data_IF_128176306626
#
_entry.id   IF_128176306626
#
_cell.length_a   1.000
_cell.length_b   1.000
_cell.length_c   1.000
_cell.angle_alpha   90.00
_cell.angle_beta   90.00
_cell.angle_gamma   90.00
#
_symmetry.space_group_name_H-M   'P 1'
#
loop_
_entity.id
_entity.type
_entity.pdbx_description
1 polymer ?
#
# COMPACT_ATOMS: atom_id res chain seq x y z
N UNK A 1 -6.33 -25.29 22.21
CA UNK A 1 -5.46 -24.93 20.89
C UNK A 1 -4.36 -24.04 21.88
N UNK A 2 -3.27 -24.40 21.61
CA UNK A 2 -2.05 -23.15 21.94
C UNK A 2 -2.38 -21.96 21.76
N UNK A 3 -2.32 -21.10 22.86
CA UNK A 3 -2.55 -19.59 22.39
C UNK A 3 -1.09 -19.31 21.90
N UNK A 4 -1.01 -18.37 20.66
CA UNK A 4 0.31 -18.12 20.12
C UNK A 4 -0.08 -16.66 20.55
N UNK A 5 1.13 -15.76 21.21
CA UNK A 5 1.06 -14.18 21.24
C UNK A 5 2.36 -13.71 20.28
N UNK A 6 2.25 -13.10 19.65
CA UNK A 6 3.25 -12.31 18.28
C UNK A 6 3.25 -10.90 18.84
N UNK A 7 4.04 -9.76 18.68
CA UNK A 7 4.46 -9.02 19.03
C UNK A 7 4.76 -8.10 17.80
N UNK A 8 3.91 -7.00 17.12
CA UNK A 8 3.83 -6.19 16.19
C UNK A 8 4.05 -4.45 16.30
N UNK A 9 5.41 -3.88 15.83
CA UNK A 9 4.98 -2.34 15.67
C UNK A 9 3.34 -2.31 15.01
N UNK A 10 2.60 -2.59 13.98
CA UNK A 10 1.72 -1.94 13.03
C UNK A 10 1.18 -3.53 12.76
N UNK A 11 -0.14 -3.53 12.93
CA UNK A 11 -1.49 -4.12 12.33
C UNK A 11 -1.76 -3.78 10.98
N UNK A 12 -2.05 -4.05 9.82
CA UNK A 12 -2.65 -3.96 8.58
C UNK A 12 -3.92 -5.30 8.42
N UNK A 13 -4.53 -4.93 8.60
CA UNK A 13 -6.26 -5.67 8.58
C UNK A 13 -6.24 -5.05 7.27
N UNK A 14 -6.67 -6.44 6.07
CA UNK A 14 -6.74 -6.30 4.68
C UNK A 14 -6.15 -5.71 3.34
N UNK A 15 -5.78 -6.61 2.54
CA UNK A 15 -4.99 -6.66 1.80
C UNK A 15 -5.60 -6.13 0.47
N UNK A 16 -6.37 -5.27 0.77
CA UNK A 16 -6.56 -4.79 -0.77
C UNK A 16 -5.74 -3.84 -0.97
N UNK A 17 -6.12 -2.99 -1.77
CA UNK A 17 -4.79 -1.55 -2.56
C UNK A 17 -4.34 -0.72 -1.22
N UNK A 18 -5.28 -0.34 -0.62
CA UNK A 18 -5.07 0.61 0.44
C UNK A 18 -4.36 -0.03 1.63
N UNK A 19 -4.19 -1.43 2.00
CA UNK A 19 -3.54 -2.19 2.62
C UNK A 19 -2.17 -2.83 2.47
N UNK A 20 -1.87 -2.57 1.06
CA UNK A 20 -0.96 -3.17 0.47
C UNK A 20 0.28 -1.83 0.27
N UNK A 21 -0.50 -0.98 0.31
CA UNK A 21 0.24 0.43 0.17
C UNK A 21 0.95 0.62 1.71
N UNK A 22 -0.43 0.24 2.51
CA UNK A 22 0.12 0.97 4.15
C UNK A 22 1.26 -0.17 4.85
N UNK A 23 0.96 -1.42 4.34
CA UNK A 23 1.95 -2.56 5.08
C UNK A 23 3.24 -1.84 4.26
N UNK A 24 3.41 -1.65 3.18
CA UNK A 24 4.84 -1.64 2.29
C UNK A 24 5.13 -0.27 2.78
N UNK A 25 4.49 1.02 2.94
CA UNK A 25 4.89 1.95 3.84
C UNK A 25 5.32 1.77 5.56
N UNK A 26 4.96 0.93 6.33
CA UNK A 26 5.09 0.71 7.40
C UNK A 26 6.80 -0.25 7.24
N UNK A 27 6.78 -1.43 6.81
CA UNK A 27 7.52 -2.00 6.08
C UNK A 27 9.23 -1.10 6.55
N UNK A 28 8.56 -0.62 5.11
CA UNK A 28 9.98 0.36 4.49
C UNK A 28 10.11 1.48 5.37
N UNK A 29 10.01 1.96 5.86
CA UNK A 29 10.09 2.26 7.75
C UNK A 29 10.59 2.30 9.03
N UNK A 30 11.04 0.75 8.43
CA UNK A 30 11.73 -0.45 9.44
C UNK A 30 10.47 -0.82 10.74
N UNK A 31 9.72 -0.38 10.58
CA UNK A 31 8.37 -0.82 11.75
C UNK A 31 7.72 -2.97 11.34
N UNK A 32 8.32 -3.45 12.50
CA UNK A 32 7.69 -5.15 12.23
C UNK A 32 6.14 -4.81 12.35
N UNK A 33 6.10 -5.12 10.60
CA UNK A 33 4.47 -4.89 10.51
C UNK A 33 3.65 -6.61 10.13
N UNK A 34 2.48 -6.61 10.36
CA UNK A 34 1.94 -7.48 10.21
C UNK A 34 1.10 -7.28 9.43
N UNK A 35 0.37 -8.26 8.20
CA UNK A 35 -0.72 -7.52 7.27
C UNK A 35 -1.69 -9.12 7.38
N UNK A 36 -3.06 -8.83 7.67
CA UNK A 36 -4.32 -9.97 7.51
C UNK A 36 -4.74 -9.72 6.55
N UNK A 37 -5.06 -11.47 5.89
CA UNK A 37 -6.00 -10.94 5.04
C UNK A 37 -7.05 -12.67 5.61
N UNK A 38 -7.92 -12.76 4.70
CA UNK A 38 -8.88 -14.39 4.29
C UNK A 38 -8.44 -14.81 3.08
N UNK A 39 -7.75 -14.33 2.53
CA UNK A 39 -7.07 -14.58 1.44
C UNK A 39 -6.04 -14.41 0.79
N UNK A 40 -4.38 -14.97 1.06
CA UNK A 40 -3.70 -14.52 -0.15
C UNK A 40 -3.50 -14.37 -1.31
N UNK A 41 -4.63 -14.87 -2.02
CA UNK A 41 -4.89 -15.23 -3.65
C UNK A 41 -5.84 -13.84 -3.64
N UNK A 42 -6.01 -13.22 -3.26
CA UNK A 42 -7.23 -11.79 -3.25
C UNK A 42 -6.17 -10.66 -2.96
N UNK A 43 -4.67 -10.58 -2.49
CA UNK A 43 -4.20 -9.57 -2.55
C UNK A 43 -3.95 -8.80 -3.49
N UNK A 44 -4.48 -7.57 -3.67
CA UNK A 44 -4.29 -6.01 -4.45
C UNK A 44 -5.34 -6.71 -5.60
N UNK A 45 -6.05 -7.49 -5.49
CA UNK A 45 -7.42 -8.06 -6.45
C UNK A 45 -8.34 -6.77 -7.02
N UNK A 46 -8.52 -6.60 -8.13
CA UNK A 46 -9.33 -6.26 -9.16
C UNK A 46 -10.35 -6.68 -9.43
N UNK A 47 -11.37 -6.80 -8.66
CA UNK A 47 -12.76 -7.48 -8.95
C UNK A 47 -13.60 -7.09 -10.48
N UNK A 48 -13.55 -5.60 -10.74
CA UNK A 48 -14.23 -5.01 -11.98
C UNK A 48 -13.22 -5.11 -12.90
N UNK A 49 -13.14 -3.94 -13.68
CA UNK A 49 -12.43 -3.62 -14.71
C UNK A 49 -10.83 -3.29 -13.97
N UNK A 50 -9.84 -3.88 -14.46
CA UNK A 50 -8.41 -3.68 -13.70
C UNK A 50 -7.95 -2.41 -14.32
N UNK A 51 -7.88 -1.24 -13.94
CA UNK A 51 -7.76 -0.28 -14.61
C UNK A 51 -7.22 0.80 -13.68
N UNK A 52 -5.99 1.27 -13.69
CA UNK A 52 -5.31 1.84 -12.84
C UNK A 52 -5.30 3.59 -13.34
N UNK A 53 -5.64 4.51 -12.53
CA UNK A 53 -5.65 6.22 -12.58
C UNK A 53 -6.87 6.32 -13.63
N UNK A 54 -7.16 7.02 -14.49
CA UNK A 54 -8.46 7.88 -15.27
C UNK A 54 -8.71 9.27 -14.96
N UNK A 55 -10.17 9.95 -14.95
CA UNK A 55 -10.48 10.98 -14.70
C UNK A 55 -10.54 11.52 -13.16
N UNK A 56 -10.58 10.55 -12.27
CA UNK A 56 -10.98 11.04 -10.94
C UNK A 56 -9.94 9.87 -10.15
N UNK A 57 -8.76 9.25 -10.29
CA UNK A 57 -7.97 8.52 -9.59
C UNK A 57 -6.68 8.61 -10.02
N UNK A 58 -6.45 9.77 -11.22
CA UNK A 58 -5.08 9.64 -12.18
C UNK A 58 -3.85 10.36 -10.88
N UNK A 59 -4.80 11.38 -10.77
CA UNK A 59 -3.65 12.32 -9.73
C UNK A 59 -3.39 11.43 -8.46
N UNK A 60 -4.46 10.87 -7.79
CA UNK A 60 -4.19 10.13 -6.40
C UNK A 60 -3.02 9.14 -6.87
N UNK A 61 -3.09 8.33 -7.84
CA UNK A 61 -2.00 7.30 -7.87
C UNK A 61 -0.47 7.58 -8.22
N UNK A 62 -0.53 9.25 -8.34
CA UNK A 62 0.81 10.04 -8.92
C UNK A 62 0.82 10.62 -7.66
N UNK A 63 0.12 11.02 -6.69
CA UNK A 63 0.59 11.25 -5.01
C UNK A 63 1.23 10.21 -4.96
N UNK A 64 0.79 9.05 -4.66
CA UNK A 64 0.96 7.83 -4.04
C UNK A 64 2.29 7.72 -4.27
N UNK A 65 2.25 7.54 -5.86
CA UNK A 65 3.61 7.26 -6.58
C UNK A 65 5.05 8.27 -6.15
N UNK A 66 4.95 9.71 -5.56
CA UNK A 66 5.72 10.52 -5.29
C UNK A 66 6.34 9.83 -4.01
N UNK A 67 4.67 9.66 -3.26
CA UNK A 67 5.61 9.18 -1.50
C UNK A 67 6.09 7.73 -1.49
N UNK A 68 6.55 7.41 -2.93
CA UNK A 68 7.20 6.29 -3.36
C UNK A 68 5.98 4.45 -3.09
N UNK A 69 5.02 4.88 -3.06
CA UNK A 69 3.88 3.84 -2.99
C UNK A 69 4.08 2.82 -4.23
N UNK A 70 3.63 1.65 -4.59
CA UNK A 70 3.72 0.94 -5.01
C UNK A 70 2.86 0.52 -6.36
N UNK A 71 1.37 0.82 -6.17
CA UNK A 71 0.48 0.53 -7.32
C UNK A 71 1.00 1.42 -8.71
N UNK A 72 1.41 2.35 -8.56
CA UNK A 72 2.22 3.06 -10.01
C UNK A 72 3.58 1.65 -10.51
N UNK A 73 4.35 1.91 -9.67
CA UNK A 73 5.41 0.71 -10.51
C UNK A 73 4.73 -0.40 -10.78
N UNK A 74 3.50 -1.02 -9.55
CA UNK A 74 3.44 -2.49 -10.02
C UNK A 74 2.38 -2.09 -11.60
N UNK A 75 1.94 -1.07 -11.48
CA UNK A 75 0.97 -1.01 -13.04
C UNK A 75 1.74 -1.13 -14.35
N UNK A 76 2.84 -0.11 -14.00
CA UNK A 76 3.92 0.17 -15.06
C UNK A 76 4.60 -1.51 -15.86
N UNK A 77 4.66 -2.29 -14.53
CA UNK A 77 5.20 -3.48 -14.86
C UNK A 77 4.23 -4.58 -15.97
N UNK A 78 2.89 -4.36 -15.67
CA UNK A 78 1.77 -5.34 -15.98
C UNK A 78 0.41 -4.62 -16.59
N UNK A 79 0.70 -3.69 -17.13
CA UNK A 79 -0.16 -2.93 -18.25
C UNK A 79 -0.21 -3.71 -19.43
N UNK A 80 -1.77 -3.76 -19.96
CA UNK A 80 -1.74 -4.62 -21.18
C UNK A 80 -2.29 -3.20 -22.28
N UNK A 81 -2.47 -2.02 -21.83
CA UNK A 81 -3.04 -0.65 -22.84
C UNK A 81 -3.00 0.30 -21.74
N UNK A 82 -2.65 1.02 -22.30
CA UNK A 82 -2.27 2.87 -21.61
C UNK A 82 -2.69 3.42 -22.68
N UNK A 83 -4.19 4.50 -21.74
CA UNK A 83 -4.85 5.31 -22.98
C UNK A 83 -4.87 6.77 -22.01
N UNK A 84 -4.48 7.82 -22.82
CA UNK A 84 -4.82 8.95 -22.42
C UNK A 84 -6.65 9.03 -22.68
N UNK A 85 -6.96 9.94 -21.99
CA UNK A 85 -8.57 10.11 -21.34
C UNK A 85 -8.88 11.40 -21.83
N UNK A 86 -10.08 11.78 -22.12
CA UNK A 86 -10.53 13.49 -22.34
C UNK A 86 -9.36 14.39 -23.17
N UNK A 87 -8.59 13.37 -24.35
CA UNK A 87 -7.72 14.78 -25.39
C UNK A 87 -8.68 15.78 -25.94
N UNK A 88 -9.58 15.73 -26.14
CA UNK A 88 -10.62 16.61 -27.16
C UNK A 88 -10.91 17.65 -25.88
N UNK A 89 -11.00 17.37 -24.63
CA UNK A 89 -11.30 18.36 -23.74
C UNK A 89 -10.43 19.39 -23.09
N UNK A 90 -8.87 19.44 -23.62
CA UNK A 90 -8.07 20.53 -23.26
C UNK A 90 -7.32 19.71 -21.87
N UNK A 91 -5.89 20.53 -22.20
CA UNK A 91 -5.00 19.53 -21.22
C UNK A 91 -5.33 19.69 -19.70
N UNK A 92 -6.35 20.39 -18.95
CA UNK A 92 -6.55 20.39 -17.56
C UNK A 92 -7.26 18.82 -16.91
N UNK A 93 -8.65 18.61 -18.07
CA UNK A 93 -8.77 16.84 -17.54
C UNK A 93 -8.36 16.19 -18.26
N UNK A 94 -6.92 15.77 -19.21
CA UNK A 94 -6.29 15.03 -19.60
C UNK A 94 -5.83 13.61 -18.19
N UNK A 95 -6.40 12.46 -18.80
CA UNK A 95 -6.21 11.61 -17.49
C UNK A 95 -5.88 10.31 -18.32
N UNK A 96 -4.37 10.05 -17.76
CA UNK A 96 -3.95 8.37 -18.04
C UNK A 96 -4.50 7.36 -17.43
N UNK A 97 -4.97 6.99 -18.34
CA UNK A 97 -5.40 5.18 -17.58
C UNK A 97 -4.92 4.23 -18.12
N UNK A 98 -4.41 3.08 -17.19
CA UNK A 98 -3.61 2.01 -17.46
C UNK A 98 -4.70 0.87 -17.27
N UNK A 99 -4.58 0.00 -18.05
CA UNK A 99 -5.52 -1.26 -18.03
C UNK A 99 -4.92 -2.66 -17.69
N UNK A 100 -4.51 -3.04 -16.49
CA UNK A 100 -3.20 -4.05 -16.22
C UNK A 100 -4.29 -5.54 -16.46
N UNK A 101 -2.78 -6.59 -17.07
CA UNK A 101 -3.41 -7.70 -16.12
C UNK A 101 -3.84 -8.07 -15.08
N UNK A 102 -4.77 -8.51 -14.77
CA UNK A 102 -5.28 -8.92 -13.58
C UNK A 102 -4.48 -9.82 -12.95
N UNK A 103 -4.43 -10.93 -13.09
CA UNK A 103 -3.45 -11.52 -12.98
C UNK A 103 -1.78 -11.84 -12.64
N UNK A 104 -1.44 -10.89 -13.60
CA UNK A 104 -0.10 -10.75 -13.33
C UNK A 104 -0.03 -9.31 -11.98
N UNK A 105 -1.12 -8.39 -12.09
CA UNK A 105 -1.12 -7.64 -11.61
C UNK A 105 -1.01 -7.84 -9.51
N UNK A 106 -1.78 -8.99 -9.41
CA UNK A 106 -2.21 -9.08 -8.04
C UNK A 106 -0.80 -10.45 -7.80
N UNK A 107 -0.35 -11.18 -8.76
CA UNK A 107 1.19 -11.84 -8.39
C UNK A 107 2.15 -10.97 -8.33
N UNK A 108 2.45 -10.03 -9.20
CA UNK A 108 3.25 -9.31 -8.86
C UNK A 108 3.74 -8.14 -7.59
N UNK A 109 2.30 -7.52 -7.46
CA UNK A 109 1.91 -7.07 -6.38
C UNK A 109 2.05 -8.06 -5.18
N UNK A 110 2.03 -9.58 -5.12
CA UNK A 110 2.18 -9.81 -4.31
C UNK A 110 3.61 -10.77 -3.64
N UNK A 111 4.13 -10.55 -5.09
CA UNK A 111 5.67 -10.92 -4.76
C UNK A 111 6.23 -9.91 -4.32
N UNK A 112 6.04 -8.67 -4.31
CA UNK A 112 6.80 -7.75 -3.38
C UNK A 112 6.68 -7.03 -2.45
N UNK A 113 5.39 -7.67 -1.88
CA UNK A 113 4.56 -7.85 -0.33
C UNK A 113 5.90 -9.15 0.31
N UNK A 114 5.49 -9.87 -0.21
CA UNK A 114 6.44 -11.68 0.33
C UNK A 114 7.61 -11.13 0.12
N UNK A 115 8.65 -10.45 -0.61
CA UNK A 115 10.10 -9.95 -0.53
C UNK A 115 10.05 -8.48 0.29
N UNK A 116 9.48 -8.14 1.13
CA UNK A 116 9.53 -6.55 1.79
C UNK A 116 9.79 -7.39 3.14
N UNK A 117 11.14 -6.78 3.63
CA UNK A 117 11.60 -6.87 5.03
C UNK A 117 10.60 -6.18 6.23
N UNK A 118 10.84 -6.74 6.93
CA UNK A 118 9.74 -6.26 8.25
C UNK A 118 8.31 -6.38 8.05
N UNK A 119 7.69 -7.40 6.79
CA UNK A 119 6.70 -7.41 6.41
C UNK A 119 6.08 -9.10 6.47
N UNK A 120 5.38 -9.22 7.71
CA UNK A 120 4.20 -10.77 7.69
C UNK A 120 3.50 -10.65 7.01
N UNK A 121 2.92 -11.43 6.11
CA UNK A 121 1.44 -11.63 5.91
C UNK A 121 1.15 -12.92 6.46
N UNK A 122 0.03 -12.90 7.10
CA UNK A 122 -0.95 -13.84 7.55
C UNK A 122 -2.52 -13.93 7.10
N UNK A 123 -2.36 -15.47 6.16
CA UNK A 123 -4.06 -15.61 6.16
C UNK A 123 -5.10 -15.75 7.42
N UNK A 124 -5.83 -14.98 7.66
CA UNK A 124 -6.54 -15.20 9.37
C UNK A 124 -7.46 -13.74 8.86
N UNK A 125 -8.62 -14.64 9.59
CA UNK A 125 -9.98 -13.99 9.75
C UNK A 125 -9.80 -12.73 11.07
N UNK A 126 -9.71 -11.30 11.31
CA UNK A 126 -9.60 -11.06 12.39
C UNK A 126 -11.39 -10.61 12.88
N UNK A 127 -10.66 -11.67 13.62
CA UNK A 127 -12.21 -11.36 14.46
C UNK A 127 -12.88 -10.26 15.45
N UNK A 128 -11.76 -10.00 16.51
CA UNK A 128 -11.81 -8.90 17.45
C UNK A 128 -10.93 -8.01 17.37
N UNK A 129 -10.94 -6.63 18.28
CA UNK A 129 -10.17 -6.00 18.42
C UNK A 129 -10.03 -5.71 19.35
N UNK A 130 -9.06 -6.05 20.39
CA UNK A 130 -8.69 -5.65 21.97
C UNK A 130 -8.40 -4.31 21.81
N UNK A 131 -8.50 -3.34 22.78
CA UNK A 131 -7.91 -1.89 23.10
C UNK A 131 -7.98 -2.04 24.28
N UNK A 132 -6.56 -1.22 24.97
CA UNK A 132 -6.38 -1.00 26.17
C UNK A 132 -5.97 0.46 26.36
N UNK A 133 -6.55 1.53 27.19
CA UNK A 133 -6.27 2.72 27.35
C UNK A 133 -5.13 2.92 27.47
N UNK A 134 -4.55 3.78 26.54
CA UNK A 134 -2.87 4.14 27.02
C UNK A 134 -2.68 5.37 27.48
N UNK A 135 -2.46 5.70 29.13
CA UNK A 135 -2.00 6.84 29.44
C UNK A 135 -0.67 7.23 28.56
N UNK A 136 -1.20 8.67 28.02
CA UNK A 136 -0.03 9.18 26.76
C UNK A 136 0.15 10.16 28.22
N UNK A 137 2.16 9.79 28.79
CA UNK A 137 2.79 10.37 29.23
C UNK A 137 2.60 11.64 28.56
N UNK A 138 2.75 13.10 29.18
CA UNK A 138 2.62 14.43 28.28
C UNK A 138 4.31 14.77 28.07
N UNK A 139 5.36 13.64 28.31
CA UNK A 139 6.33 13.74 27.80
C UNK A 139 6.79 13.77 26.25
N UNK A 140 6.06 12.66 26.06
CA UNK A 140 5.58 12.16 24.68
C UNK A 140 5.04 13.57 23.82
N UNK A 141 4.18 13.86 24.03
CA UNK A 141 3.79 14.88 23.37
C UNK A 141 4.45 16.11 22.89
N UNK A 142 5.40 16.28 23.80
CA UNK A 142 6.35 17.44 24.11
C UNK A 142 7.56 17.09 23.28
N UNK A 143 8.29 16.04 22.68
CA UNK A 143 9.12 15.55 21.44
C UNK A 143 8.74 15.75 20.48
N UNK A 144 9.25 16.32 19.12
CA UNK A 144 8.55 16.89 17.95
C UNK A 144 9.21 15.28 17.22
N UNK A 145 8.67 14.80 16.54
CA UNK A 145 9.13 13.54 15.61
C UNK A 145 10.48 13.61 15.42
N UNK A 146 11.40 12.74 15.81
CA UNK A 146 12.43 12.63 15.12
C UNK A 146 13.04 11.83 13.78
N UNK A 147 12.12 12.57 12.94
CA UNK A 147 12.72 11.92 11.66
C UNK A 147 14.00 11.87 11.25
N UNK A 148 14.75 10.35 10.89
CA UNK A 148 15.68 10.79 10.78
C UNK A 148 16.08 11.23 9.86
N UNK A 149 17.21 12.07 9.99
CA UNK A 149 18.07 13.28 8.99
C UNK A 149 18.64 12.77 7.75
N UNK A 150 18.50 11.51 7.68
CA UNK A 150 19.98 11.01 6.99
C UNK A 150 19.08 10.14 5.44
N UNK A 151 17.71 10.56 5.32
CA UNK A 151 17.24 9.92 3.92
C UNK A 151 16.93 10.56 2.73
N UNK A 152 16.87 12.07 2.67
CA UNK A 152 16.16 12.66 1.47
C UNK A 152 17.39 13.47 1.07
N UNK A 153 18.49 12.78 0.27
CA UNK A 153 19.27 13.33 -0.91
C UNK A 153 18.64 12.90 -2.22
N UNK A 154 17.99 14.04 -2.60
CA UNK A 154 17.90 14.08 -4.38
C UNK A 154 18.95 14.47 -4.62
N UNK A 155 19.32 13.56 -5.71
CA UNK A 155 20.46 13.89 -6.48
C UNK A 155 19.98 14.98 -7.70
N UNK A 156 20.68 15.55 -7.88
CA UNK A 156 20.27 16.93 -9.41
C UNK A 156 20.11 15.66 -10.65
#
# INVERSE_FOLDING_TARGET
MPFVEETYDIIVVGAGHAGCEAALAAARLGFETIMFTVSVDSIALMPCNPNIGGSSKGHLVRELDALGGEMGKNIDKTFIQSKMLNESKGPAVHSLRAQADKQDYTASMRQVLENTEHLTIRQAEVTELLTEPMELDAELLSEPAKLPSESMRLSP
#
